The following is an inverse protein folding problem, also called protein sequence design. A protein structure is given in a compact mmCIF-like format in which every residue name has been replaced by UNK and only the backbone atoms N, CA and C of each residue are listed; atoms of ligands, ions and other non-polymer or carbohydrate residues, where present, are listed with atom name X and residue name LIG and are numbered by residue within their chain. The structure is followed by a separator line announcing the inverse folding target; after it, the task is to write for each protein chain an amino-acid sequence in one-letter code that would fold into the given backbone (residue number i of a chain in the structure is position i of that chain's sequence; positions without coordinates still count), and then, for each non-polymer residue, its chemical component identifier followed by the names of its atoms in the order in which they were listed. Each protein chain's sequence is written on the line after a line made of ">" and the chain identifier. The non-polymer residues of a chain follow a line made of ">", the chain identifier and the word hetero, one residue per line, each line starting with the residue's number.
data_IF_411456025643
#
_entry.id   IF_411456025643
#
_cell.length_a   1.000
_cell.length_b   1.000
_cell.length_c   1.000
_cell.angle_alpha   90.00
_cell.angle_beta   90.00
_cell.angle_gamma   90.00
#
_symmetry.space_group_name_H-M   'P 1'
#
loop_
_entity.id
_entity.type
_entity.pdbx_description
1 polymer ?
#
# COMPACT_ATOMS: atom_id res chain seq x y z
N UNK A 1 62.84 11.09 44.02
CA UNK A 1 62.26 11.65 42.97
C UNK A 1 61.71 11.66 41.60
N UNK A 2 62.54 10.56 40.44
CA UNK A 2 62.21 10.64 39.69
C UNK A 2 60.94 9.55 39.43
N UNK A 3 61.01 8.67 40.04
CA UNK A 3 59.57 7.65 39.85
C UNK A 3 58.17 8.35 39.87
N UNK A 4 58.44 9.20 41.15
CA UNK A 4 57.01 9.75 41.39
C UNK A 4 56.82 10.91 40.27
N UNK A 5 57.39 11.92 39.53
CA UNK A 5 57.41 12.69 38.61
C UNK A 5 56.89 11.93 37.53
N UNK A 6 57.28 10.52 36.54
CA UNK A 6 56.65 9.60 35.73
C UNK A 6 55.56 9.11 36.41
N UNK A 7 55.03 8.63 37.45
CA UNK A 7 53.27 8.60 38.23
C UNK A 7 52.86 9.30 37.72
N UNK A 8 53.10 10.82 38.06
CA UNK A 8 52.16 12.58 38.22
C UNK A 8 52.15 12.44 36.81
N UNK A 9 53.16 12.25 35.93
CA UNK A 9 52.98 12.44 34.46
C UNK A 9 51.97 11.64 34.13
N UNK A 10 51.78 10.11 33.89
CA UNK A 10 50.90 9.46 33.68
C UNK A 10 49.84 9.46 34.17
N UNK A 11 49.38 9.60 35.16
CA UNK A 11 48.51 10.30 35.93
C UNK A 11 47.50 11.10 35.03
N UNK A 12 48.32 12.12 34.89
CA UNK A 12 47.43 12.93 34.13
C UNK A 12 46.94 12.99 32.91
N UNK A 13 47.96 11.86 32.31
CA UNK A 13 48.01 11.19 30.57
C UNK A 13 46.51 10.74 30.68
N UNK A 14 46.67 9.79 31.75
CA UNK A 14 45.35 8.90 31.97
C UNK A 14 44.26 9.65 32.22
N UNK A 15 43.89 10.73 32.83
CA UNK A 15 43.22 11.57 33.17
C UNK A 15 42.20 12.26 31.60
N UNK A 16 43.70 12.90 30.84
CA UNK A 16 43.30 13.83 30.11
C UNK A 16 42.78 12.70 28.81
N UNK A 17 42.76 11.44 28.78
CA UNK A 17 42.89 10.18 27.55
C UNK A 17 41.04 9.60 28.35
N UNK A 18 40.91 9.75 29.40
CA UNK A 18 39.47 9.28 29.99
C UNK A 18 38.27 10.55 29.63
N UNK A 19 38.58 11.90 29.99
CA UNK A 19 37.99 13.12 29.28
C UNK A 19 37.91 12.85 28.22
N UNK A 20 38.73 12.74 27.54
CA UNK A 20 38.45 12.53 25.85
C UNK A 20 37.55 11.69 25.31
N UNK A 21 38.02 10.44 26.24
CA UNK A 21 37.15 9.43 25.98
C UNK A 21 35.41 9.92 25.64
N UNK A 22 35.36 10.17 27.30
CA UNK A 22 33.68 10.75 27.59
C UNK A 22 32.80 11.89 26.74
N UNK A 23 33.85 12.77 26.42
CA UNK A 23 33.93 13.69 25.32
C UNK A 23 32.92 12.98 23.83
N UNK A 24 33.86 11.96 23.37
CA UNK A 24 33.65 11.19 22.14
C UNK A 24 32.00 10.31 22.13
N UNK A 25 32.24 9.81 23.12
CA UNK A 25 31.12 9.09 23.80
C UNK A 25 29.74 9.84 23.72
N UNK A 26 29.96 11.01 24.73
CA UNK A 26 28.55 11.55 24.54
C UNK A 26 28.58 12.36 23.14
N UNK A 27 29.18 13.04 22.47
CA UNK A 27 29.11 13.60 20.79
C UNK A 27 28.56 12.38 20.01
N UNK A 28 28.78 11.38 20.24
CA UNK A 28 28.46 10.07 19.18
C UNK A 28 26.88 9.88 20.24
N UNK A 29 26.10 9.36 21.47
CA UNK A 29 25.45 9.69 21.91
C UNK A 29 23.94 10.71 21.37
N UNK A 30 24.88 11.90 21.86
CA UNK A 30 24.08 13.10 20.66
C UNK A 30 23.71 13.04 19.16
N UNK A 31 24.43 12.54 18.40
CA UNK A 31 24.64 12.30 17.02
C UNK A 31 23.37 11.44 16.74
N UNK A 32 23.66 9.91 17.84
CA UNK A 32 22.35 9.41 17.42
C UNK A 32 21.00 9.41 18.03
N UNK A 33 21.17 9.91 18.84
CA UNK A 33 19.85 10.46 18.88
C UNK A 33 18.98 11.47 18.31
N UNK A 34 19.72 12.77 17.72
CA UNK A 34 19.56 13.73 17.06
C UNK A 34 18.77 13.43 15.47
N UNK A 35 19.57 12.05 15.07
CA UNK A 35 19.43 11.36 14.04
C UNK A 35 18.20 10.25 13.87
N UNK A 36 17.95 9.96 15.00
CA UNK A 36 16.70 9.06 15.43
C UNK A 36 15.74 9.99 15.44
N UNK A 37 15.59 11.44 16.06
CA UNK A 37 14.38 12.65 16.30
C UNK A 37 14.06 12.42 14.90
N UNK A 38 15.38 12.71 13.89
CA UNK A 38 15.08 13.58 12.55
C UNK A 38 14.30 12.57 11.62
N UNK A 39 14.87 10.93 11.87
CA UNK A 39 14.60 10.19 11.06
C UNK A 39 12.53 9.97 11.21
N UNK A 40 11.84 10.42 12.41
CA UNK A 40 11.03 10.15 12.87
C UNK A 40 9.93 11.69 12.93
N UNK A 41 10.55 12.70 12.44
CA UNK A 41 10.11 13.90 12.59
C UNK A 41 10.70 14.55 11.13
N UNK A 42 9.85 15.28 10.54
CA UNK A 42 9.80 15.95 9.36
C UNK A 42 10.74 17.27 9.18
N UNK A 43 11.71 17.45 10.21
CA UNK A 43 12.48 18.93 10.43
C UNK A 43 13.54 19.34 9.62
N UNK A 44 13.97 20.42 9.12
CA UNK A 44 15.16 20.53 7.89
C UNK A 44 16.24 21.08 8.62
N UNK A 45 16.17 20.61 10.14
CA UNK A 45 17.44 21.16 11.07
C UNK A 45 18.37 20.15 11.00
N UNK A 46 19.58 20.88 10.54
CA UNK A 46 20.90 19.66 10.09
C UNK A 46 21.30 19.50 11.70
N UNK A 47 21.95 18.44 12.03
CA UNK A 47 22.94 17.87 13.10
C UNK A 47 23.85 18.84 13.30
N UNK A 48 23.54 19.31 15.05
CA UNK A 48 24.47 19.95 15.65
C UNK A 48 25.02 19.73 16.62
N UNK A 49 26.30 19.62 16.37
CA UNK A 49 27.45 19.56 17.53
C UNK A 49 28.17 20.77 18.12
N UNK A 50 28.17 20.48 19.43
CA UNK A 50 29.02 21.33 20.48
C UNK A 50 30.37 20.99 20.65
N UNK A 51 30.99 19.73 20.05
CA UNK A 51 32.09 19.17 20.09
C UNK A 51 32.98 20.02 19.07
N UNK A 52 34.34 20.24 19.62
CA UNK A 52 35.72 20.34 19.33
C UNK A 52 36.01 19.39 18.32
N UNK A 53 35.46 18.26 18.32
CA UNK A 53 36.40 17.06 17.53
C UNK A 53 36.39 17.03 16.30
N UNK A 54 37.03 16.95 15.27
CA UNK A 54 37.33 17.27 13.96
C UNK A 54 36.46 16.13 13.43
N UNK A 55 36.51 14.86 14.10
CA UNK A 55 36.01 13.42 13.65
C UNK A 55 34.21 13.20 13.68
N UNK A 56 33.84 13.89 14.75
CA UNK A 56 32.67 13.81 15.24
C UNK A 56 32.01 14.78 14.17
N UNK A 57 32.64 16.41 14.32
CA UNK A 57 32.01 17.20 13.32
C UNK A 57 31.97 16.76 11.61
N UNK A 58 33.20 15.66 11.22
CA UNK A 58 33.16 15.47 9.95
C UNK A 58 31.82 13.96 9.84
N UNK A 59 31.66 13.51 10.65
CA UNK A 59 30.65 12.59 10.95
C UNK A 59 29.30 13.12 10.56
N UNK A 60 29.16 14.07 11.63
CA UNK A 60 28.16 14.96 11.51
C UNK A 60 27.59 15.44 10.21
N UNK A 61 28.62 16.27 9.76
CA UNK A 61 28.07 16.79 8.02
C UNK A 61 28.31 15.47 7.11
N UNK A 62 28.50 14.53 6.83
CA UNK A 62 28.46 13.80 6.25
C UNK A 62 26.98 13.19 5.89
N UNK A 63 26.79 12.79 7.64
CA UNK A 63 24.93 12.27 7.95
C UNK A 63 24.40 13.46 7.56
N UNK A 64 24.76 14.45 7.56
CA UNK A 64 23.94 15.82 7.11
C UNK A 64 23.44 16.04 5.67
N UNK A 65 24.28 15.43 4.94
CA UNK A 65 24.25 15.25 3.81
C UNK A 65 23.39 14.31 3.06
N UNK A 66 23.83 12.93 3.25
CA UNK A 66 22.98 12.16 3.31
C UNK A 66 21.29 11.80 3.69
N UNK A 67 21.32 12.47 4.92
CA UNK A 67 19.90 12.73 5.05
C UNK A 67 19.18 13.96 4.25
N UNK A 68 19.93 14.89 3.47
CA UNK A 68 19.00 15.72 2.66
C UNK A 68 19.16 15.06 1.33
N UNK A 69 19.69 14.54 0.75
CA UNK A 69 19.54 13.43 -0.03
C UNK A 69 18.47 12.98 -0.17
N UNK A 70 18.49 12.03 0.96
CA UNK A 70 17.03 11.01 1.05
C UNK A 70 16.32 11.52 1.38
N UNK A 71 15.74 12.54 1.75
CA UNK A 71 14.84 13.75 1.60
C UNK A 71 14.57 14.21 0.61
N UNK A 72 15.25 14.54 -0.41
CA UNK A 72 15.80 15.21 -1.51
C UNK A 72 13.93 14.31 -2.66
N UNK A 73 15.47 12.81 -2.26
CA UNK A 73 14.48 11.30 -2.99
C UNK A 73 13.12 11.42 -3.19
N UNK A 74 12.78 11.17 -1.61
CA UNK A 74 11.47 11.11 -0.52
C UNK A 74 10.70 12.59 -1.45
N UNK A 75 10.93 13.43 -1.80
CA UNK A 75 10.29 14.56 -1.85
C UNK A 75 9.88 14.54 -3.30
N UNK A 76 10.48 13.82 -4.34
CA UNK A 76 10.87 14.03 -5.62
C UNK A 76 9.62 12.43 -6.02
N UNK A 77 10.06 11.20 -5.07
CA UNK A 77 8.48 10.28 -5.31
C UNK A 77 7.58 11.20 -5.17
N UNK A 78 7.32 11.71 -3.72
CA UNK A 78 5.67 12.24 -3.48
C UNK A 78 5.28 13.16 -4.74
N UNK A 79 6.33 13.88 -5.14
CA UNK A 79 5.33 15.26 -6.14
C UNK A 79 5.35 14.16 -7.60
N UNK A 80 6.10 13.35 -7.94
CA UNK A 80 6.45 12.55 -8.97
C UNK A 80 4.78 11.54 -8.69
N UNK A 81 4.30 11.01 -7.63
CA UNK A 81 3.17 10.52 -7.20
C UNK A 81 1.78 11.42 -7.35
N UNK A 82 1.99 12.52 -6.75
CA UNK A 82 1.14 13.60 -7.13
C UNK A 82 1.06 13.97 -8.49
N UNK A 83 1.91 13.88 -9.32
CA UNK A 83 2.05 14.83 -10.75
C UNK A 83 1.06 13.69 -11.85
N UNK A 84 1.40 12.22 -11.24
CA UNK A 84 0.59 11.14 -11.89
C UNK A 84 -0.78 11.12 -11.71
N UNK A 85 -0.39 11.33 -10.35
CA UNK A 85 -2.62 11.39 -9.85
C UNK A 85 -3.06 12.53 -10.74
N UNK A 86 -2.81 13.80 -10.65
CA UNK A 86 -3.08 14.67 -10.94
C UNK A 86 -3.96 14.51 -12.61
N UNK A 87 -2.44 14.22 -13.72
CA UNK A 87 -2.89 13.62 -14.82
C UNK A 87 -3.54 12.32 -15.25
N UNK A 88 -3.48 11.21 -14.31
CA UNK A 88 -4.53 10.22 -14.07
C UNK A 88 -6.28 10.61 -13.89
N UNK A 89 -6.14 11.84 -13.18
CA UNK A 89 -7.54 12.23 -13.12
C UNK A 89 -8.49 12.90 -13.76
N UNK A 90 -7.37 13.90 -14.77
CA UNK A 90 -7.85 14.49 -16.04
C UNK A 90 -7.97 13.68 -16.90
N UNK A 91 -7.04 12.31 -17.44
CA UNK A 91 -7.34 11.76 -18.10
C UNK A 91 -8.36 11.24 -17.88
N UNK A 92 -9.22 10.38 -16.72
CA UNK A 92 -10.32 9.42 -16.71
C UNK A 92 -11.39 10.57 -16.72
N UNK A 93 -11.52 11.42 -16.32
CA UNK A 93 -12.79 12.67 -16.43
C UNK A 93 -12.65 12.66 -18.14
N UNK A 94 -11.73 13.27 -19.11
CA UNK A 94 -12.21 13.18 -20.09
C UNK A 94 -11.79 12.46 -21.39
N UNK A 95 -11.83 11.45 -20.50
CA UNK A 95 -12.47 9.44 -21.34
C UNK A 95 -13.82 9.52 -20.77
N UNK A 96 -14.45 9.82 -19.81
CA UNK A 96 -15.19 9.33 -19.37
C UNK A 96 -16.58 10.08 -20.17
N UNK A 97 -16.66 11.22 -20.37
CA UNK A 97 -17.57 12.08 -21.50
C UNK A 97 -17.52 11.37 -22.50
N UNK A 98 -16.82 10.99 -23.80
CA UNK A 98 -16.72 10.58 -25.16
C UNK A 98 -16.81 9.68 -24.91
N UNK A 99 -16.83 8.23 -23.99
CA UNK A 99 -17.70 7.05 -23.74
C UNK A 99 -18.95 7.16 -23.03
N UNK A 100 -18.92 8.09 -22.44
CA UNK A 100 -20.74 8.19 -22.13
C UNK A 100 -21.22 8.58 -22.93
N UNK A 101 -20.87 9.71 -24.14
CA UNK A 101 -21.39 9.98 -25.47
C UNK A 101 -21.61 8.55 -26.56
N UNK A 102 -20.84 7.71 -26.63
CA UNK A 102 -20.85 6.92 -27.09
C UNK A 102 -21.78 5.58 -27.25
N UNK A 103 -21.80 5.59 -25.89
CA UNK A 103 -22.66 4.05 -25.17
C UNK A 103 -24.36 4.80 -25.22
N UNK A 104 -24.21 6.59 -25.31
CA UNK A 104 -25.62 6.21 -25.70
C UNK A 104 -25.97 6.37 -27.14
N UNK A 105 -24.90 7.19 -28.00
CA UNK A 105 -25.20 6.55 -29.47
C UNK A 105 -25.49 5.02 -29.54
N UNK A 106 -24.80 4.43 -28.91
CA UNK A 106 -25.03 2.91 -29.34
C UNK A 106 -26.78 2.54 -28.58
N UNK A 107 -26.96 2.91 -27.70
CA UNK A 107 -28.47 2.64 -27.48
C UNK A 107 -29.49 3.15 -27.95
N UNK A 108 -28.85 4.61 -28.72
CA UNK A 108 -29.86 4.56 -29.93
C UNK A 108 -30.30 4.24 -31.29
N UNK A 109 -28.77 3.64 -31.90
CA UNK A 109 -28.78 2.28 -32.49
C UNK A 109 -29.56 1.34 -32.62
N UNK A 110 -29.27 0.62 -31.13
CA UNK A 110 -29.85 -0.42 -30.79
C UNK A 110 -31.74 -0.73 -30.46
N UNK A 111 -31.82 0.68 -30.32
CA UNK A 111 -33.66 0.74 -30.91
C UNK A 111 -34.12 0.63 -32.54
N UNK A 112 -33.32 0.68 -33.36
CA UNK A 112 -33.72 0.89 -34.70
C UNK A 112 -33.48 -0.46 -35.44
N UNK A 113 -34.40 -0.83 -36.20
CA UNK A 113 -34.18 -2.36 -37.12
C UNK A 113 -32.96 -2.35 -37.66
N UNK A 114 -32.48 -3.42 -37.63
CA UNK A 114 -30.95 -4.05 -37.99
C UNK A 114 -31.18 -4.97 -38.38
N UNK A 115 -30.20 -5.34 -39.44
CA UNK A 115 -29.59 -6.61 -39.89
C UNK A 115 -29.09 -7.60 -38.47
N UNK A 116 -29.06 -8.93 -38.41
CA UNK A 116 -28.12 -9.76 -37.71
C UNK A 116 -26.85 -9.34 -37.66
N UNK A 117 -26.36 -8.86 -38.67
CA UNK A 117 -24.78 -9.17 -38.87
C UNK A 117 -24.82 -7.47 -38.23
N UNK A 118 -25.06 -6.34 -37.87
CA UNK A 118 -25.32 -5.00 -37.87
C UNK A 118 -25.14 -5.13 -35.85
N UNK A 119 -26.35 -6.07 -35.46
CA UNK A 119 -26.76 -6.04 -34.47
C UNK A 119 -25.84 -6.74 -33.54
N UNK A 120 -24.78 -7.89 -33.65
CA UNK A 120 -23.68 -8.33 -33.63
C UNK A 120 -23.05 -7.54 -33.43
N UNK A 121 -22.11 -6.53 -33.72
CA UNK A 121 -21.40 -5.43 -34.76
C UNK A 121 -21.35 -4.53 -33.59
N UNK A 122 -22.95 -4.45 -33.49
CA UNK A 122 -22.99 -2.93 -32.38
C UNK A 122 -22.92 -2.96 -30.66
N UNK A 123 -23.48 -4.90 -30.28
CA UNK A 123 -23.30 -5.52 -29.28
C UNK A 123 -21.91 -5.83 -28.62
N UNK A 124 -20.86 -5.73 -30.08
CA UNK A 124 -19.16 -6.00 -29.70
C UNK A 124 -18.55 -4.46 -29.29
N UNK A 125 -19.32 -3.29 -29.59
CA UNK A 125 -18.66 -2.05 -29.90
C UNK A 125 -19.21 -1.70 -28.16
N UNK A 126 -20.70 -2.26 -28.31
CA UNK A 126 -21.12 -1.83 -26.50
C UNK A 126 -20.64 -2.13 -25.62
N UNK A 127 -19.97 -3.39 -25.58
CA UNK A 127 -19.22 -4.36 -24.91
C UNK A 127 -17.42 -3.56 -24.70
N UNK A 128 -16.98 -3.14 -25.56
CA UNK A 128 -15.42 -2.80 -25.70
C UNK A 128 -16.13 -1.29 -25.05
N UNK A 129 -17.01 -0.55 -25.51
CA UNK A 129 -16.98 0.61 -24.79
C UNK A 129 -17.33 0.74 -23.21
N UNK A 130 -18.25 -0.04 -22.80
CA UNK A 130 -18.36 -0.60 -21.53
C UNK A 130 -17.34 -1.03 -20.51
N UNK A 131 -16.76 -1.72 -21.44
CA UNK A 131 -15.58 -2.24 -20.66
C UNK A 131 -14.02 -0.83 -20.48
N UNK A 132 -14.13 -0.23 -21.67
CA UNK A 132 -13.17 1.15 -21.21
C UNK A 132 -13.78 2.43 -20.19
N UNK A 133 -15.00 2.47 -20.55
CA UNK A 133 -15.88 3.15 -19.35
C UNK A 133 -15.30 2.58 -17.90
N UNK A 134 -15.60 1.34 -17.69
CA UNK A 134 -15.17 0.68 -16.38
C UNK A 134 -13.47 0.79 -15.43
N UNK A 135 -12.86 0.65 -17.25
CA UNK A 135 -11.16 1.27 -16.75
C UNK A 135 -11.45 2.41 -16.26
N UNK A 136 -11.87 3.35 -16.97
CA UNK A 136 -11.37 4.79 -16.63
C UNK A 136 -12.31 5.24 -15.39
N UNK A 137 -13.37 4.23 -14.88
CA UNK A 137 -13.84 4.44 -13.46
C UNK A 137 -12.70 4.17 -12.50
N UNK A 138 -12.54 3.14 -12.60
CA UNK A 138 -11.23 1.92 -11.49
C UNK A 138 -9.96 3.58 -11.91
N UNK A 139 -9.15 3.42 -12.83
CA UNK A 139 -8.75 4.33 -12.70
C UNK A 139 -8.51 5.72 -11.84
N UNK A 140 -9.23 6.33 -12.28
CA UNK A 140 -10.39 7.26 -10.91
C UNK A 140 -10.25 6.79 -9.68
N UNK A 141 -10.74 6.16 -9.30
CA UNK A 141 -11.08 5.62 -7.98
C UNK A 141 -9.23 4.96 -7.26
N UNK A 142 -8.70 4.50 -8.21
CA UNK A 142 -7.25 4.52 -7.91
C UNK A 142 -6.48 5.79 -7.93
N UNK A 143 -6.89 7.19 -8.36
CA UNK A 143 -6.23 8.26 -8.48
C UNK A 143 -6.93 8.89 -7.05
N UNK A 144 -8.08 8.68 -6.88
CA UNK A 144 -8.33 9.60 -5.53
C UNK A 144 -7.90 8.33 -4.20
N UNK A 145 -8.06 7.19 -4.25
CA UNK A 145 -7.30 6.24 -2.90
C UNK A 145 -6.24 6.43 -2.80
N UNK A 146 -4.74 6.49 -3.71
CA UNK A 146 -3.42 6.82 -3.76
C UNK A 146 -3.51 8.47 -3.43
N UNK A 147 -3.94 9.34 -3.16
CA UNK A 147 -3.89 10.71 -3.40
C UNK A 147 -3.98 11.17 -1.36
N UNK A 148 -4.52 10.43 -0.58
CA UNK A 148 -4.22 10.58 0.50
C UNK A 148 -4.80 11.84 1.22
N UNK A 149 -5.68 12.59 0.25
CA UNK A 149 -6.49 13.73 0.70
C UNK A 149 -7.76 13.67 1.07
N UNK A 150 -8.17 12.39 1.49
CA UNK A 150 -9.01 12.43 2.17
C UNK A 150 -8.44 12.16 3.55
N UNK A 151 -9.08 12.57 4.78
CA UNK A 151 -8.65 12.05 6.28
C UNK A 151 -9.61 11.16 6.29
N UNK A 152 -8.73 9.74 6.94
CA UNK A 152 -9.30 8.61 7.12
C UNK A 152 -10.43 9.02 9.08
N UNK A 153 -11.57 8.94 8.69
CA UNK A 153 -12.58 8.90 9.87
C UNK A 153 -12.30 7.85 10.69
N UNK A 154 -11.47 7.46 11.10
CA UNK A 154 -11.01 6.68 12.41
C UNK A 154 -12.07 6.68 13.59
N UNK A 155 -13.09 5.13 13.30
CA UNK A 155 -14.29 4.54 14.39
C UNK A 155 -13.78 2.94 15.09
N UNK A 156 -14.73 2.90 16.08
CA UNK A 156 -14.76 1.57 16.45
C UNK A 156 -15.16 0.45 15.35
N UNK A 157 -14.61 -0.24 14.48
CA UNK A 157 -15.00 -1.13 13.76
C UNK A 157 -14.91 -2.37 14.25
N UNK A 158 -16.06 -3.49 14.04
CA UNK A 158 -16.48 -4.09 14.59
C UNK A 158 -15.85 -5.38 13.49
N UNK A 159 -14.47 -6.03 13.29
CA UNK A 159 -14.00 -6.61 12.36
C UNK A 159 -14.83 -8.01 11.83
N UNK A 160 -15.52 -8.71 13.00
CA UNK A 160 -16.37 -9.73 12.47
C UNK A 160 -17.80 -9.64 11.49
N UNK A 161 -18.09 -8.46 12.12
CA UNK A 161 -18.92 -8.18 11.13
C UNK A 161 -18.85 -7.45 9.72
N UNK A 162 -17.43 -6.82 9.72
CA UNK A 162 -17.27 -5.93 8.42
C UNK A 162 -16.54 -7.00 7.56
N UNK A 163 -16.09 -8.51 7.75
CA UNK A 163 -15.77 -9.25 7.78
C UNK A 163 -17.17 -9.92 6.31
N UNK A 164 -18.39 -10.06 7.53
CA UNK A 164 -19.64 -10.77 7.04
C UNK A 164 -20.44 -10.22 6.16
N UNK A 165 -20.36 -8.95 6.08
CA UNK A 165 -21.20 -7.75 5.62
C UNK A 165 -20.04 -8.06 3.91
N UNK A 166 -19.15 -8.06 3.87
CA UNK A 166 -18.30 -8.24 2.90
C UNK A 166 -18.87 -9.09 1.93
N UNK A 167 -18.43 -10.40 2.36
CA UNK A 167 -19.04 -12.03 2.16
C UNK A 167 -20.06 -11.80 1.31
N UNK A 168 -21.00 -11.53 2.63
CA UNK A 168 -22.19 -11.41 1.98
C UNK A 168 -22.90 -10.56 0.86
N UNK A 169 -21.89 -9.46 0.82
CA UNK A 169 -22.27 -8.87 -0.64
C UNK A 169 -21.41 -9.26 -1.88
N UNK A 170 -20.61 -10.07 -1.68
CA UNK A 170 -20.22 -11.21 -2.84
C UNK A 170 -20.71 -12.39 -3.03
N UNK A 171 -21.71 -13.08 -2.34
CA UNK A 171 -22.02 -14.08 -2.06
C UNK A 171 -22.68 -14.63 -3.42
N UNK A 172 -23.84 -13.95 -3.70
CA UNK A 172 -24.12 -13.96 -5.24
C UNK A 172 -23.50 -14.40 -6.39
N UNK A 173 -21.83 -13.69 -7.07
CA UNK A 173 -21.39 -13.73 -7.17
C UNK A 173 -20.32 -14.81 -7.60
N UNK A 174 -19.93 -15.39 -6.23
CA UNK A 174 -19.07 -16.64 -5.75
C UNK A 174 -19.91 -17.48 -6.25
N UNK A 175 -21.32 -17.50 -5.89
CA UNK A 175 -22.52 -19.14 -6.37
C UNK A 175 -22.17 -19.24 -7.73
N UNK A 176 -22.72 -17.67 -8.80
CA UNK A 176 -22.85 -17.58 -10.12
C UNK A 176 -21.51 -18.67 -10.44
N UNK A 177 -20.53 -18.50 -9.90
CA UNK A 177 -19.06 -18.98 -10.52
C UNK A 177 -18.65 -19.93 -9.90
N UNK A 178 -19.29 -21.04 -8.87
CA UNK A 178 -19.53 -22.24 -8.49
C UNK A 178 -18.13 -22.12 -7.58
N UNK A 179 -18.25 -21.30 -7.04
CA UNK A 179 -17.23 -20.37 -5.52
C UNK A 179 -17.70 -20.65 -4.52
N UNK A 180 -17.39 -21.67 -3.53
CA UNK A 180 -18.25 -22.04 -2.06
C UNK A 180 -17.51 -21.16 -1.17
N UNK A 181 -17.77 -20.13 -0.58
CA UNK A 181 -17.28 -19.70 0.67
C UNK A 181 -16.85 -19.89 1.35
N UNK A 182 -15.97 -20.18 2.50
CA UNK A 182 -15.90 -20.84 3.78
C UNK A 182 -15.31 -19.66 4.63
N UNK A 183 -16.41 -19.38 5.44
CA UNK A 183 -16.17 -18.03 6.58
C UNK A 183 -15.61 -18.69 7.82
N UNK A 184 -14.42 -18.33 8.41
CA UNK A 184 -14.44 -18.92 9.97
C UNK A 184 -13.93 -17.27 10.52
N UNK A 185 -14.61 -17.02 11.63
CA UNK A 185 -14.70 -16.28 12.39
C UNK A 185 -14.35 -16.65 13.93
N UNK A 186 -13.37 -15.74 14.93
CA UNK A 186 -14.09 -15.94 16.15
C UNK A 186 -15.22 -15.92 16.92
N UNK A 187 -15.77 -16.49 17.87
CA UNK A 187 -16.54 -16.21 18.62
C UNK A 187 -16.73 -14.68 19.48
N UNK A 188 -15.89 -14.06 20.02
CA UNK A 188 -15.27 -12.81 20.44
C UNK A 188 -15.24 -11.97 19.04
N UNK A 189 -15.91 -10.66 19.68
CA UNK A 189 -15.70 -9.43 18.35
C UNK A 189 -14.48 -8.68 18.54
N UNK A 190 -13.89 -8.32 17.57
CA UNK A 190 -12.60 -8.01 17.17
C UNK A 190 -12.93 -6.76 16.70
N UNK A 191 -12.39 -5.24 17.75
CA UNK A 191 -12.85 -4.03 17.66
C UNK A 191 -11.34 -3.30 17.46
N UNK A 192 -11.48 -2.70 15.95
CA UNK A 192 -10.19 -1.96 15.64
C UNK A 192 -10.47 -0.43 15.34
N UNK A 193 -9.37 0.81 15.58
CA UNK A 193 -9.72 1.88 15.26
C UNK A 193 -9.35 1.82 13.94
N UNK A 194 -10.66 2.04 12.85
CA UNK A 194 -10.50 1.84 11.41
C UNK A 194 -11.26 3.10 10.93
N UNK A 195 -10.65 2.99 9.78
CA UNK A 195 -12.02 3.68 8.57
C UNK A 195 -13.06 2.79 7.73
N UNK A 196 -13.99 2.48 8.56
CA UNK A 196 -15.21 1.45 7.87
C UNK A 196 -15.21 1.68 6.14
N UNK A 197 -15.21 2.88 6.01
CA UNK A 197 -15.39 3.03 4.56
C UNK A 197 -14.17 2.07 3.61
N UNK A 198 -12.91 2.82 3.81
CA UNK A 198 -11.48 2.31 4.02
C UNK A 198 -11.46 0.84 3.94
N UNK A 199 -12.02 0.22 5.05
CA UNK A 199 -11.75 -1.24 5.35
C UNK A 199 -12.96 -2.24 4.23
N UNK A 200 -14.07 -1.78 4.38
CA UNK A 200 -14.94 -2.17 2.93
C UNK A 200 -14.38 -2.16 1.74
N UNK A 201 -13.83 -1.25 1.62
CA UNK A 201 -13.11 -0.75 -0.38
C UNK A 201 -11.95 -2.17 -0.31
N UNK A 202 -10.93 -2.55 1.26
CA UNK A 202 -10.17 -3.01 1.22
C UNK A 202 -10.71 -4.81 1.08
N UNK A 203 -11.35 -4.40 1.16
CA UNK A 203 -11.93 -6.28 1.92
C UNK A 203 -12.92 -6.65 0.22
N UNK A 204 -13.30 -5.54 -0.13
CA UNK A 204 -14.21 -5.21 -1.60
C UNK A 204 -12.97 -5.97 -2.80
N UNK A 205 -11.74 -4.87 -2.62
CA UNK A 205 -10.83 -5.56 -3.82
C UNK A 205 -9.84 -6.94 -3.46
N UNK A 206 -9.84 -6.94 -1.96
CA UNK A 206 -9.60 -8.77 -1.98
C UNK A 206 -10.72 -9.81 -2.14
N UNK A 207 -11.93 -9.34 -1.76
CA UNK A 207 -12.67 -10.76 -2.36
C UNK A 207 -13.15 -10.62 -4.17
N UNK A 208 -13.02 -9.41 -4.38
CA UNK A 208 -13.52 -9.17 -6.36
C UNK A 208 -11.96 -9.67 -6.85
N UNK A 209 -10.90 -10.03 -6.03
CA UNK A 209 -9.44 -10.13 -6.83
C UNK A 209 -9.66 -12.28 -6.91
N UNK A 210 -10.20 -12.31 -5.56
CA UNK A 210 -10.61 -14.20 -5.27
C UNK A 210 -11.32 -14.65 -6.28
N UNK A 211 -12.81 -13.55 -6.66
CA UNK A 211 -13.68 -14.06 -7.66
C UNK A 211 -13.14 -13.87 -8.78
N UNK A 212 -12.19 -13.54 -9.44
CA UNK A 212 -11.70 -13.21 -10.84
C UNK A 212 -10.58 -14.30 -10.91
N UNK A 213 -9.81 -14.62 -9.68
CA UNK A 213 -8.74 -15.56 -10.28
C UNK A 213 -9.07 -16.94 -9.44
N UNK A 214 -9.77 -17.04 -8.34
CA UNK A 214 -9.93 -18.34 -8.14
C UNK A 214 -10.36 -19.71 -8.65
N UNK A 215 -8.98 -20.62 -8.55
CA UNK A 215 -9.38 -22.05 -8.85
C UNK A 215 -10.61 -22.62 -8.32
N UNK A 216 -12.05 -21.81 -7.91
CA UNK A 216 -13.20 -22.37 -7.54
C UNK A 216 -13.14 -23.09 -5.84
N UNK A 217 -12.07 -22.20 -5.08
CA UNK A 217 -12.79 -22.30 -3.79
C UNK A 217 -12.29 -20.80 -3.26
N UNK A 218 -12.71 -20.76 -1.70
CA UNK A 218 -12.33 -19.43 -0.96
C UNK A 218 -12.20 -19.69 0.20
N UNK A 219 -11.44 -19.89 1.20
CA UNK A 219 -11.64 -19.57 2.69
C UNK A 219 -11.08 -17.95 3.12
N UNK A 220 -12.04 -17.06 3.73
CA UNK A 220 -12.02 -16.03 4.35
C UNK A 220 -11.90 -16.28 6.50
N UNK A 221 -10.95 -16.15 6.61
CA UNK A 221 -10.51 -16.25 8.30
C UNK A 221 -10.35 -15.19 9.19
N UNK A 222 -10.79 -14.71 10.03
CA UNK A 222 -10.29 -13.54 10.98
C UNK A 222 -9.81 -14.49 12.09
N UNK A 223 -8.91 -13.90 12.22
CA UNK A 223 -7.97 -14.24 14.01
C UNK A 223 -7.83 -14.03 14.31
N UNK A 224 -7.78 -14.53 15.97
CA UNK A 224 -8.30 -14.01 17.42
C UNK A 224 -7.38 -12.42 17.71
N UNK A 225 -6.19 -12.36 16.82
CA UNK A 225 -5.15 -11.07 17.08
C UNK A 225 -5.68 -9.88 15.76
N UNK A 226 -6.76 -10.31 15.20
CA UNK A 226 -7.58 -9.47 14.55
C UNK A 226 -6.93 -9.25 12.70
N UNK A 227 -6.00 -10.23 12.90
CA UNK A 227 -5.59 -10.53 10.80
C UNK A 227 -6.77 -11.24 10.64
N UNK A 228 -7.03 -10.61 9.42
CA UNK A 228 -8.08 -11.40 8.25
C UNK A 228 -7.04 -12.11 7.20
N UNK A 229 -7.32 -13.41 6.48
CA UNK A 229 -6.92 -13.94 5.79
C UNK A 229 -7.66 -14.35 5.02
N UNK A 230 -7.45 -14.06 3.65
CA UNK A 230 -7.89 -14.53 2.19
C UNK A 230 -7.14 -15.81 1.38
N UNK A 231 -7.55 -16.90 1.55
CA UNK A 231 -6.82 -17.96 0.68
C UNK A 231 -8.10 -18.75 -0.51
N UNK A 232 -6.80 -18.84 -1.75
CA UNK A 232 -7.69 -19.52 -2.96
C UNK A 232 -6.85 -19.99 -3.43
N UNK A 233 -7.00 -21.60 -4.06
CA UNK A 233 -6.12 -21.94 -5.27
C UNK A 233 -6.43 -21.33 -6.63
N UNK A 234 -4.91 -21.25 -6.95
CA UNK A 234 -4.31 -20.21 -7.74
C UNK A 234 -3.31 -20.84 -8.65
N UNK A 235 -3.79 -21.76 -9.08
CA UNK A 235 -2.70 -22.40 -9.99
C UNK A 235 -2.38 -21.60 -11.49
N UNK A 236 -1.21 -22.02 -11.14
CA UNK A 236 0.11 -20.90 -12.45
C UNK A 236 0.50 -19.42 -12.06
N UNK A 237 0.42 -19.28 -10.69
CA UNK A 237 1.10 -18.16 -9.84
C UNK A 237 2.28 -19.28 -9.14
N UNK A 238 3.29 -17.93 -9.37
CA UNK A 238 4.74 -18.60 -9.17
C UNK A 238 5.25 -17.56 -8.17
N UNK A 239 6.19 -17.67 -7.21
CA UNK A 239 7.00 -16.29 -6.08
C UNK A 239 7.13 -15.16 -6.71
N UNK A 240 7.85 -15.05 -7.73
CA UNK A 240 7.79 -13.39 -8.53
C UNK A 240 6.71 -12.79 -8.45
N UNK A 241 6.37 -13.50 -9.14
CA UNK A 241 4.49 -12.97 -9.27
C UNK A 241 3.54 -12.63 -8.23
N UNK A 242 3.80 -13.33 -7.05
CA UNK A 242 3.11 -12.77 -6.25
C UNK A 242 3.85 -11.63 -5.10
N UNK A 243 5.25 -11.96 -5.30
CA UNK A 243 5.89 -10.90 -5.15
C UNK A 243 5.41 -9.39 -6.00
N UNK A 244 4.86 -9.07 -6.62
CA UNK A 244 4.20 -8.31 -7.56
C UNK A 244 3.05 -7.91 -7.83
N UNK A 245 2.34 -8.79 -7.08
CA UNK A 245 0.48 -8.78 -6.87
C UNK A 245 0.27 -7.50 -6.36
N UNK A 246 0.89 -6.61 -5.57
CA UNK A 246 0.83 -5.23 -4.86
C UNK A 246 1.17 -4.08 -5.93
N UNK A 247 1.93 -4.19 -6.90
CA UNK A 247 3.06 -3.65 -8.07
C UNK A 247 1.25 -2.84 -8.91
N UNK A 248 1.74 -1.28 -8.44
CA UNK A 248 0.63 -0.72 -9.78
C UNK A 248 0.74 -1.28 -11.31
N UNK A 249 -0.30 -1.62 -11.29
CA UNK A 249 -0.73 -2.29 -12.70
C UNK A 249 -0.47 -3.32 -13.30
N UNK A 250 0.31 -4.16 -12.00
CA UNK A 250 0.70 -5.50 -12.52
C UNK A 250 -0.45 -6.32 -12.39
N UNK A 251 -0.77 -7.07 -13.07
CA UNK A 251 -1.46 -8.50 -13.88
C UNK A 251 -1.06 -9.88 -14.27
N UNK A 252 -1.11 -10.92 -13.55
CA UNK A 252 -0.48 -11.81 -14.07
C UNK A 252 -1.48 -12.38 -15.10
N UNK A 253 -0.52 -11.88 -16.75
CA UNK A 253 -1.31 -12.45 -17.90
C UNK A 253 -2.70 -12.22 -18.08
N UNK A 254 -3.07 -11.61 -19.69
CA UNK A 254 -3.89 -11.28 -20.45
C UNK A 254 -5.31 -11.65 -19.85
N UNK A 255 -5.42 -11.08 -18.50
CA UNK A 255 -6.82 -10.95 -18.13
C UNK A 255 -7.80 -10.07 -18.64
N UNK A 256 -8.06 -10.01 -19.80
CA UNK A 256 -8.18 -9.16 -20.58
C UNK A 256 -9.35 -8.28 -19.76
N UNK A 257 -9.34 -8.26 -18.83
CA UNK A 257 -10.47 -6.85 -17.73
C UNK A 257 -10.13 -6.42 -16.68
N UNK A 258 -8.65 -6.59 -15.97
CA UNK A 258 -8.29 -6.44 -15.10
C UNK A 258 -7.53 -5.15 -15.45
N UNK A 259 -7.49 -3.83 -14.26
CA UNK A 259 -6.55 -3.32 -14.61
C UNK A 259 -4.91 -3.28 -13.42
N UNK A 260 -4.83 -4.33 -12.54
CA UNK A 260 -4.09 -4.27 -12.10
C UNK A 260 -4.03 -3.54 -10.58
N UNK A 261 -4.87 -2.75 -10.35
CA UNK A 261 -5.13 -1.54 -9.60
C UNK A 261 -5.81 -2.21 -8.44
N UNK A 262 -6.09 -2.45 -8.19
CA UNK A 262 -7.41 -3.09 -7.15
C UNK A 262 -6.46 -3.89 -5.92
N UNK A 263 -5.42 -4.17 -5.77
CA UNK A 263 -4.32 -4.89 -4.95
C UNK A 263 -3.35 -4.07 -4.58
N UNK A 264 -3.14 -2.94 -5.09
CA UNK A 264 -2.13 -1.54 -5.09
C UNK A 264 -3.12 -0.83 -4.30
N UNK A 265 -4.86 -0.38 -4.02
CA UNK A 265 -5.41 0.25 -3.66
C UNK A 265 -5.62 -0.28 -2.24
N UNK A 266 -6.26 -1.56 -2.46
CA UNK A 266 -6.22 -2.38 -1.10
C UNK A 266 -4.80 -2.08 0.00
N UNK A 267 -3.80 -2.36 -0.67
CA UNK A 267 -2.43 -2.28 0.14
C UNK A 267 -1.93 -0.80 0.59
N UNK A 268 -2.29 0.16 -0.29
CA UNK A 268 -2.36 1.67 0.17
C UNK A 268 -3.34 2.16 1.39
N UNK A 269 -4.60 1.80 1.46
CA UNK A 269 -5.64 1.63 2.27
C UNK A 269 -5.38 1.32 3.23
N UNK A 270 -4.86 0.03 3.72
CA UNK A 270 -3.95 -0.64 5.15
C UNK A 270 -3.65 0.41 5.32
N UNK A 271 -2.14 0.81 4.86
CA UNK A 271 -0.90 1.19 5.37
C UNK A 271 -1.38 2.68 5.78
N UNK A 272 -2.08 3.17 4.98
CA UNK A 272 -3.07 4.78 5.58
C UNK A 272 -3.25 3.78 6.82
N UNK A 273 -4.02 2.97 7.63
CA UNK A 273 -4.92 2.77 8.64
C UNK A 273 -3.56 2.29 9.53
N UNK A 274 -2.57 2.42 9.28
CA UNK A 274 -1.82 2.14 10.41
C UNK A 274 -1.39 0.08 10.02
N UNK A 275 -1.96 -0.04 9.09
CA UNK A 275 -1.93 -1.66 8.79
C UNK A 275 -0.92 -2.28 7.83
N UNK A 276 -1.07 -3.85 7.69
CA UNK A 276 -0.20 -4.42 6.80
C UNK A 276 -0.64 -5.33 6.27
N UNK A 277 -0.53 -5.14 4.95
CA UNK A 277 -0.84 -6.66 3.93
C UNK A 277 0.50 -7.74 2.66
N UNK A 278 0.52 -8.55 2.82
CA UNK A 278 1.44 -9.23 2.60
C UNK A 278 0.79 -10.52 1.90
N UNK A 279 1.16 -10.98 0.68
CA UNK A 279 0.61 -11.99 0.22
C UNK A 279 2.16 -13.39 0.50
N UNK A 280 1.28 -14.60 0.06
CA UNK A 280 2.22 -15.69 -0.13
C UNK A 280 1.71 -16.75 -0.76
N UNK A 281 2.46 -17.97 -1.16
CA UNK A 281 1.98 -18.84 -1.76
C UNK A 281 2.52 -19.88 -1.74
N UNK A 282 1.80 -21.09 -1.12
CA UNK A 282 2.13 -21.97 -0.32
C UNK A 282 1.35 -23.23 -1.29
N UNK A 283 0.98 -24.31 -1.34
CA UNK A 283 0.61 -25.65 -1.70
C UNK A 283 -0.32 -25.39 -3.32
N UNK A 284 0.09 -24.30 -3.96
CA UNK A 284 -1.02 -24.16 -4.87
C UNK A 284 -1.82 -22.97 -4.61
N UNK A 285 -1.59 -22.61 -3.77
CA UNK A 285 -3.05 -21.34 -2.88
C UNK A 285 -2.21 -20.03 -2.67
N UNK A 286 -3.08 -18.85 -2.81
CA UNK A 286 -2.55 -17.39 -2.93
C UNK A 286 -3.22 -17.35 -1.72
N UNK A 287 -2.63 -16.48 -0.82
CA UNK A 287 -2.34 -16.69 0.95
C UNK A 287 -2.41 -14.95 1.18
N UNK A 288 -3.37 -14.03 1.14
CA UNK A 288 -3.19 -12.91 1.54
C UNK A 288 -3.76 -12.45 2.76
N UNK A 289 -3.18 -11.72 4.16
CA UNK A 289 -2.99 -11.94 5.20
C UNK A 289 -3.19 -9.90 5.48
N UNK A 290 -4.02 -9.09 6.13
CA UNK A 290 -4.37 -8.52 6.58
C UNK A 290 -3.48 -8.15 8.09
N UNK A 291 -3.32 -7.38 8.44
CA UNK A 291 -3.19 -7.06 10.26
C UNK A 291 -3.38 -5.40 10.16
N UNK A 292 -4.27 -5.41 10.95
CA UNK A 292 -4.32 -3.85 11.61
C UNK A 292 -4.26 -3.63 12.86
#
# INVERSE_FOLDING_TARGET
>A
MLPWLICGVLAVLTIVLLVRLRLLQTSLDDIGRQLGERLASDTNNPIFLSTRDPHARKLAAALNIQIKELRRQRLRCENGDRELKEAVTSVSHDLRTPLTAICGYLELLDKGDKTPEQARYLALIAGRAEAMKRLTEELLRYSVAAGGEEELCLEPVDLNAAVEEAVAFFYGAFVERGIAPAVSLPEERIVRQLDRAALSRVLGNLLNNALKYSGGDLDVALEPDGAITLSNAAPGLDEVQVGRLFDRFYTVESARHSTGLGLSIARSLTERMDGTVSAQYEDGRLIIRLCF
#
